data_IF_926669427976
#
_entry.id   IF_926669427976
#
_cell.length_a   1.000
_cell.length_b   1.000
_cell.length_c   1.000
_cell.angle_alpha   90.00
_cell.angle_beta   90.00
_cell.angle_gamma   90.00
#
_symmetry.space_group_name_H-M   'P 1'
#
loop_
_entity.id
_entity.type
_entity.pdbx_description
1 polymer ?
#
# COMPACT_ATOMS: atom_id res chain seq x y z
N UNK A 1 -13.30 -6.81 14.23
CA UNK A 1 -13.60 -7.37 15.87
C UNK A 1 -12.90 -6.85 17.11
N UNK A 2 -13.91 -6.45 18.03
CA UNK A 2 -13.12 -6.55 19.05
C UNK A 2 -12.61 -7.13 20.30
N UNK A 3 -12.08 -8.35 19.25
CA UNK A 3 -11.20 -9.63 19.87
C UNK A 3 -10.09 -9.18 20.72
N UNK A 4 -9.44 -8.03 20.08
CA UNK A 4 -8.10 -7.28 20.85
C UNK A 4 -8.38 -6.42 21.75
N UNK A 5 -9.94 -6.38 22.71
CA UNK A 5 -10.34 -5.57 23.41
C UNK A 5 -9.26 -5.91 24.91
N UNK A 6 -8.69 -4.65 25.58
CA UNK A 6 -8.64 -5.08 26.82
C UNK A 6 -9.30 -5.05 27.74
N UNK A 7 -10.70 -4.49 27.84
CA UNK A 7 -12.22 -4.99 28.21
C UNK A 7 -12.80 -6.61 28.20
N UNK A 8 -12.39 -7.28 29.32
CA UNK A 8 -13.01 -8.72 29.00
C UNK A 8 -14.39 -9.00 28.69
N UNK A 9 -15.33 -7.81 28.89
CA UNK A 9 -16.85 -8.11 28.45
C UNK A 9 -17.07 -7.34 27.75
N UNK A 10 -16.44 -6.71 26.53
CA UNK A 10 -15.67 -6.29 25.01
C UNK A 10 -15.90 -7.36 24.36
N UNK A 11 -14.62 -8.14 25.10
CA UNK A 11 -14.52 -9.07 24.08
C UNK A 11 -15.03 -10.08 23.79
N UNK A 12 -15.68 -10.48 25.05
CA UNK A 12 -16.72 -11.60 25.00
C UNK A 12 -17.92 -11.29 23.99
N UNK A 13 -18.43 -10.07 24.23
CA UNK A 13 -19.82 -9.54 22.97
C UNK A 13 -20.18 -10.21 22.12
N UNK A 14 -18.72 -10.18 20.81
CA UNK A 14 -17.98 -10.70 19.70
C UNK A 14 -19.37 -10.36 18.45
N UNK A 15 -20.13 -9.02 18.31
CA UNK A 15 -21.04 -9.13 17.88
C UNK A 15 -21.34 -9.87 16.29
N UNK A 16 -22.15 -10.42 16.37
CA UNK A 16 -22.71 -11.34 14.71
C UNK A 16 -22.74 -9.60 14.04
N UNK A 17 -21.84 -8.85 12.78
CA UNK A 17 -22.16 -7.93 12.04
C UNK A 17 -22.90 -8.67 10.28
N UNK A 18 -24.32 -7.72 10.08
CA UNK A 18 -24.86 -8.43 9.40
C UNK A 18 -24.25 -7.38 8.42
N UNK A 19 -23.59 -8.25 7.41
CA UNK A 19 -23.04 -7.53 5.96
C UNK A 19 -23.70 -7.84 4.69
N UNK A 20 -23.50 -6.75 3.75
CA UNK A 20 -24.24 -7.35 2.54
C UNK A 20 -23.91 -8.58 1.90
N UNK A 21 -24.44 -8.74 0.82
CA UNK A 21 -24.47 -10.31 -0.06
C UNK A 21 -22.96 -9.87 -0.60
N UNK A 22 -22.18 -8.82 -1.17
CA UNK A 22 -20.93 -9.07 -2.24
C UNK A 22 -19.70 -8.83 -0.79
N UNK A 23 -19.69 -8.83 0.54
CA UNK A 23 -18.93 -8.70 0.85
C UNK A 23 -19.01 -9.35 2.41
N UNK A 24 -17.86 -9.97 2.45
CA UNK A 24 -18.31 -11.13 3.75
C UNK A 24 -17.20 -10.46 4.65
N UNK A 25 -17.02 -9.90 5.74
CA UNK A 25 -16.40 -9.38 6.89
C UNK A 25 -15.95 -10.24 7.40
N UNK A 26 -15.61 -11.45 7.82
CA UNK A 26 -15.23 -12.46 8.73
C UNK A 26 -13.95 -13.32 7.41
N UNK A 27 -14.38 -13.64 6.36
CA UNK A 27 -13.24 -14.05 5.67
C UNK A 27 -12.49 -13.00 4.96
N UNK A 28 -12.58 -11.74 5.19
CA UNK A 28 -11.95 -10.75 4.68
C UNK A 28 -10.81 -10.43 5.73
N UNK A 29 -11.34 -10.40 6.71
CA UNK A 29 -9.96 -10.35 8.29
C UNK A 29 -9.99 -11.32 8.08
N UNK A 30 -10.08 -12.55 8.13
CA UNK A 30 -9.30 -14.08 8.24
C UNK A 30 -8.13 -14.26 7.12
N UNK A 31 -8.39 -13.52 5.82
CA UNK A 31 -7.99 -13.22 5.01
C UNK A 31 -6.70 -11.74 5.41
N UNK A 32 -7.02 -11.15 5.58
CA UNK A 32 -6.01 -10.49 5.80
C UNK A 32 -5.31 -10.77 6.87
N UNK A 33 -5.28 -11.41 8.29
CA UNK A 33 -4.68 -12.11 9.13
C UNK A 33 -3.45 -13.02 8.77
N UNK A 34 -3.84 -13.78 7.51
CA UNK A 34 -3.05 -14.75 7.20
C UNK A 34 -1.81 -14.02 6.14
N UNK A 35 -2.39 -13.20 5.00
CA UNK A 35 -1.21 -12.24 4.73
C UNK A 35 -0.48 -11.18 5.57
N UNK A 36 -1.24 -11.12 6.42
CA UNK A 36 0.39 -10.61 7.48
C UNK A 36 0.93 -11.28 8.09
N UNK A 37 0.73 -12.73 9.00
CA UNK A 37 1.55 -13.78 8.89
C UNK A 37 2.38 -14.05 7.79
N UNK A 38 2.28 -13.98 7.14
CA UNK A 38 2.99 -14.45 5.31
C UNK A 38 3.91 -13.59 5.25
N UNK A 39 3.77 -12.29 5.40
CA UNK A 39 4.42 -10.85 5.65
C UNK A 39 5.53 -11.07 6.78
N UNK A 40 5.31 -11.64 7.50
CA UNK A 40 6.25 -11.43 8.94
C UNK A 40 7.02 -12.62 8.69
N UNK A 41 6.53 -13.84 7.71
CA UNK A 41 7.99 -14.79 7.42
C UNK A 41 8.57 -14.48 6.38
N UNK A 42 7.66 -13.57 5.34
CA UNK A 42 9.07 -13.22 4.26
C UNK A 42 10.19 -12.33 5.29
N UNK A 43 9.53 -11.46 5.64
CA UNK A 43 10.21 -10.43 6.63
C UNK A 43 10.01 -8.81 6.25
N UNK A 44 11.27 -8.03 6.13
CA UNK A 44 11.15 -6.62 5.23
C UNK A 44 11.56 -6.97 4.04
N UNK A 45 10.83 -6.49 3.23
CA UNK A 45 11.18 -6.41 1.94
C UNK A 45 11.47 -4.68 1.29
N UNK A 46 12.80 -5.39 0.85
CA UNK A 46 12.91 -3.52 -0.30
C UNK A 46 11.45 -3.30 -0.91
N UNK A 47 10.95 -2.09 -0.62
CA UNK A 47 10.25 -1.19 -0.88
C UNK A 47 10.97 -0.13 -1.74
N UNK A 48 10.40 0.18 -2.70
CA UNK A 48 10.65 0.94 -4.29
C UNK A 48 12.50 1.11 -4.19
N UNK A 49 12.69 1.93 -4.62
CA UNK A 49 14.43 2.38 -4.89
C UNK A 49 15.05 2.72 -3.35
N UNK A 50 14.35 2.25 -1.55
CA UNK A 50 14.81 3.08 -0.75
C UNK A 50 16.07 2.70 -0.08
N UNK A 51 16.14 0.94 -0.46
CA UNK A 51 17.23 0.36 -0.27
C UNK A 51 16.54 -0.74 0.73
N UNK A 52 17.21 -1.77 1.29
CA UNK A 52 17.51 -2.78 2.69
C UNK A 52 17.43 -1.95 3.75
N UNK A 53 16.54 -2.32 4.81
CA UNK A 53 16.62 -1.72 6.14
C UNK A 53 16.75 -0.47 6.51
N UNK A 54 15.50 0.49 5.28
CA UNK A 54 15.55 2.02 5.41
C UNK A 54 14.04 2.11 5.75
N UNK A 55 12.90 0.86 6.21
CA UNK A 55 11.99 1.16 7.16
C UNK A 55 11.99 0.09 8.43
N UNK A 56 10.80 0.70 9.38
CA UNK A 56 10.64 0.38 10.50
C UNK A 56 9.62 -0.52 10.02
N UNK A 57 9.30 -2.14 10.32
CA UNK A 57 8.24 -2.85 10.44
C UNK A 57 7.73 -2.88 11.70
N UNK A 58 6.05 -2.69 11.35
CA UNK A 58 5.73 -2.93 13.12
C UNK A 58 4.60 -4.15 12.60
N UNK A 59 5.08 -5.54 13.12
CA UNK A 59 4.51 -6.56 13.20
C UNK A 59 3.42 -6.85 14.08
N UNK A 60 2.26 -7.38 13.30
CA UNK A 60 0.90 -7.74 13.70
C UNK A 60 0.99 -8.61 15.10
N UNK A 61 1.85 -9.92 15.09
CA UNK A 61 1.85 -10.58 16.13
C UNK A 61 2.86 -9.93 17.39
N UNK A 62 3.48 -8.53 17.24
CA UNK A 62 4.43 -7.71 18.48
C UNK A 62 2.72 -7.03 18.74
N UNK A 63 2.16 -6.47 18.02
CA UNK A 63 1.51 -5.05 18.10
C UNK A 63 -0.08 -5.60 18.82
N UNK A 64 -0.41 -4.68 20.01
CA UNK A 64 -1.33 -4.69 21.05
C UNK A 64 -2.61 -3.44 20.71
N UNK A 65 -3.81 -4.35 21.02
CA UNK A 65 -4.96 -3.32 21.63
C UNK A 65 -5.76 -2.79 20.22
N UNK A 66 -5.82 -1.66 19.55
CA UNK A 66 -5.98 -0.48 18.90
C UNK A 66 -5.00 -1.02 17.74
N UNK A 67 -3.58 -1.19 17.54
CA UNK A 67 -2.92 -0.92 17.00
C UNK A 67 -2.91 -1.97 15.83
N UNK A 68 -3.12 -3.14 16.50
CA UNK A 68 -3.21 -4.21 16.00
C UNK A 68 -4.02 -4.06 15.20
N UNK A 69 -5.13 -3.63 15.48
CA UNK A 69 -6.64 -3.67 14.81
C UNK A 69 -6.65 -2.87 13.63
N UNK A 70 -5.57 -1.62 13.60
CA UNK A 70 -5.44 -0.61 12.67
C UNK A 70 -4.73 -1.16 11.32
N UNK A 71 -3.62 -2.02 11.82
CA UNK A 71 -2.78 -3.17 10.55
C UNK A 71 -3.68 -4.16 9.91
N UNK A 72 -4.63 -4.57 10.54
CA UNK A 72 -5.88 -5.74 10.32
C UNK A 72 -6.35 -4.56 9.16
N UNK A 73 -6.93 -3.50 9.51
CA UNK A 73 -7.49 -3.03 8.97
C UNK A 73 -7.16 -1.82 7.33
N UNK A 74 -5.91 -1.71 7.34
CA UNK A 74 -4.91 -1.46 6.46
C UNK A 74 -4.74 -2.29 5.65
N UNK A 75 -4.24 -3.85 6.10
CA UNK A 75 -3.95 -4.84 5.02
C UNK A 75 -5.83 -5.00 4.33
N UNK A 76 -6.69 -4.71 4.86
CA UNK A 76 -8.20 -5.26 4.28
C UNK A 76 -7.54 -3.85 3.27
N UNK A 77 -7.77 -3.04 3.37
CA UNK A 77 -7.79 -1.60 2.31
C UNK A 77 -6.59 -2.05 1.02
N UNK A 78 -5.46 -2.44 1.27
CA UNK A 78 -4.45 -2.77 0.58
C UNK A 78 -4.48 -3.87 0.04
N UNK A 79 -5.20 -4.80 0.41
CA UNK A 79 -6.14 -6.37 -0.75
C UNK A 79 -7.12 -5.80 -1.13
N UNK A 80 -7.77 -5.29 -0.97
CA UNK A 80 -9.18 -4.67 -1.76
C UNK A 80 -8.52 -3.40 -2.46
N UNK A 81 -7.62 -2.79 -2.33
CA UNK A 81 -6.90 -1.61 -3.92
C UNK A 81 -6.14 -3.12 -4.53
N UNK A 82 -5.43 -3.95 -4.19
CA UNK A 82 -4.73 -4.71 -5.10
C UNK A 82 -5.70 -5.60 -6.03
N UNK A 83 -6.81 -5.86 -5.69
CA UNK A 83 -7.72 -6.52 -6.20
C UNK A 83 -8.48 -5.24 -7.59
N UNK A 84 -8.38 -4.02 -6.89
CA UNK A 84 -9.28 -3.28 -7.82
C UNK A 84 -8.05 -3.18 -9.12
N UNK A 85 -7.30 -2.44 -8.93
CA UNK A 85 -5.79 -2.72 -9.72
C UNK A 85 -6.14 -3.97 -10.80
N UNK A 86 -5.77 -5.02 -10.10
CA UNK A 86 -5.94 -6.09 -11.01
C UNK A 86 -7.17 -6.52 -11.88
N UNK A 87 -8.35 -5.93 -11.34
CA UNK A 87 -9.67 -5.78 -11.83
C UNK A 87 -8.90 -4.65 -13.23
N UNK A 88 -8.78 -3.52 -13.17
CA UNK A 88 -8.09 -2.23 -14.15
C UNK A 88 -7.49 -3.06 -15.10
N UNK A 89 -6.44 -3.85 -14.56
CA UNK A 89 -5.80 -4.31 -15.86
C UNK A 89 -6.38 -5.29 -16.72
N UNK A 90 -6.99 -6.20 -16.16
CA UNK A 90 -7.83 -7.64 -17.26
C UNK A 90 -9.21 -6.66 -17.76
N UNK A 91 -9.24 -4.93 -17.73
CA UNK A 91 -10.19 -4.38 -18.62
C UNK A 91 -9.78 -3.56 -19.93
N UNK A 92 -9.13 -4.47 -21.11
CA UNK A 92 -8.36 -3.59 -21.99
C UNK A 92 -8.63 -1.97 -22.37
N UNK A 93 -9.82 -1.75 -22.73
CA UNK A 93 -10.69 -0.27 -22.46
C UNK A 93 -10.67 0.96 -21.63
N UNK A 94 -11.04 0.12 -20.73
CA UNK A 94 -11.30 1.06 -19.17
C UNK A 94 -10.18 1.21 -18.01
N UNK A 95 -9.30 0.11 -18.33
CA UNK A 95 -7.99 0.06 -17.57
C UNK A 95 -6.51 0.41 -18.79
N UNK A 96 -6.25 1.50 -19.70
CA UNK A 96 -5.90 1.84 -20.29
C UNK A 96 -4.77 2.95 -19.63
N UNK A 97 -5.41 3.06 -18.69
CA UNK A 97 -4.05 4.00 -17.31
C UNK A 97 -3.35 3.44 -16.48
N UNK A 98 -3.71 1.69 -16.78
CA UNK A 98 -2.45 1.14 -16.49
C UNK A 98 -1.58 0.40 -17.15
N UNK A 99 -1.58 0.92 -18.29
CA UNK A 99 -0.58 0.64 -19.36
C UNK A 99 0.05 2.06 -19.53
N UNK A 100 1.74 1.78 -19.88
CA UNK A 100 2.29 3.09 -20.25
C UNK A 100 1.67 3.18 -21.63
N UNK A 101 1.61 2.38 -22.54
CA UNK A 101 1.93 2.63 -24.09
C UNK A 101 1.35 4.34 -24.58
N UNK A 102 0.58 5.00 -23.70
CA UNK A 102 0.68 6.60 -23.93
C UNK A 102 1.39 7.37 -23.01
N UNK A 103 2.11 6.94 -22.32
CA UNK A 103 3.28 7.69 -21.64
C UNK A 103 4.28 8.43 -22.71
N UNK A 104 4.23 9.82 -22.66
CA UNK A 104 5.42 10.50 -23.69
C UNK A 104 6.67 10.24 -23.42
N UNK A 105 7.58 9.10 -24.26
CA UNK A 105 8.71 8.39 -23.74
C UNK A 105 9.64 10.21 -24.49
N UNK A 106 10.16 10.69 -23.19
CA UNK A 106 11.08 12.15 -23.51
C UNK A 106 12.89 11.27 -23.70
N UNK A 107 13.03 10.88 -24.64
CA UNK A 107 14.73 11.16 -24.54
C UNK A 107 15.36 11.96 -24.58
N UNK A 108 15.60 12.30 -23.27
CA UNK A 108 16.47 13.65 -22.84
C UNK A 108 18.10 13.72 -24.01
N UNK A 109 18.63 14.37 -24.40
CA UNK A 109 19.96 14.50 -24.72
C UNK A 109 21.24 15.40 -24.27
N UNK A 110 21.96 15.23 -24.15
CA UNK A 110 23.05 15.40 -23.62
C UNK A 110 23.13 17.20 -23.48
N UNK A 111 22.84 17.54 -24.86
CA UNK A 111 22.61 18.88 -24.85
C UNK A 111 21.25 19.59 -24.48
N UNK A 112 20.06 19.01 -24.24
CA UNK A 112 19.35 19.58 -23.71
C UNK A 112 19.29 19.38 -22.12
N UNK A 113 19.75 18.32 -21.79
CA UNK A 113 19.95 18.41 -20.28
C UNK A 113 21.14 19.84 -19.71
N UNK A 114 22.20 20.17 -20.77
CA UNK A 114 22.92 21.30 -20.44
C UNK A 114 22.53 22.51 -20.48
N UNK A 115 21.41 22.92 -21.22
CA UNK A 115 20.62 23.99 -21.12
C UNK A 115 19.39 24.10 -20.42
N UNK A 116 19.07 22.87 -19.62
CA UNK A 116 17.95 22.72 -18.42
C UNK A 116 17.84 23.51 -17.24
N UNK A 117 16.99 24.35 -17.14
CA UNK A 117 17.25 24.80 -15.56
C UNK A 117 17.39 23.30 -14.51
N UNK A 118 18.62 23.75 -13.83
CA UNK A 118 18.95 22.94 -12.64
C UNK A 118 17.34 22.05 -12.01
N UNK A 119 16.42 22.92 -11.66
CA UNK A 119 15.31 22.35 -10.96
C UNK A 119 14.62 22.04 -12.07
N UNK A 120 14.27 22.13 -13.01
CA UNK A 120 13.58 20.89 -13.88
C UNK A 120 14.57 19.94 -14.18
N UNK A 121 15.65 19.75 -13.92
CA UNK A 121 16.65 18.43 -14.28
C UNK A 121 16.47 17.70 -12.75
N UNK A 122 15.85 18.17 -12.05
CA UNK A 122 16.05 17.96 -10.46
C UNK A 122 14.50 17.52 -10.42
N UNK A 123 13.57 18.07 -11.22
CA UNK A 123 12.49 17.43 -11.08
C UNK A 123 11.73 16.01 -11.52
N UNK A 124 12.83 16.61 -13.32
CA UNK A 124 12.61 14.86 -13.70
C UNK A 124 13.29 14.18 -13.61
N UNK A 125 14.57 13.95 -13.00
CA UNK A 125 15.05 12.52 -12.09
C UNK A 125 14.67 12.03 -11.14
N UNK A 126 13.75 13.05 -9.95
CA UNK A 126 13.05 12.72 -9.49
C UNK A 126 11.83 12.47 -9.50
N UNK A 127 11.05 12.57 -10.56
CA UNK A 127 9.66 12.07 -10.91
C UNK A 127 9.73 10.56 -11.53
N UNK A 128 11.26 10.37 -12.00
CA UNK A 128 11.24 9.06 -12.69
C UNK A 128 11.89 8.02 -11.81
N UNK A 129 12.41 8.53 -10.04
CA UNK A 129 12.82 7.77 -8.95
C UNK A 129 11.37 7.79 -7.79
N UNK A 130 10.59 8.42 -8.17
CA UNK A 130 9.33 8.95 -7.28
C UNK A 130 9.59 9.07 -5.84
N UNK A 131 11.42 10.39 -6.03
CA UNK A 131 11.37 11.36 -5.12
C UNK A 131 11.23 12.83 -5.03
N UNK A 132 9.55 12.42 -5.85
CA UNK A 132 8.86 14.30 -5.66
C UNK A 132 8.73 14.12 -4.14
N UNK A 133 8.68 15.78 -3.90
CA UNK A 133 8.44 16.07 -2.27
C UNK A 133 6.60 15.73 -1.80
N UNK A 134 6.36 14.88 -1.59
CA UNK A 134 5.31 14.12 -0.68
C UNK A 134 5.11 14.87 0.35
N UNK A 135 3.84 14.61 0.99
CA UNK A 135 3.24 15.24 2.50
C UNK A 135 4.19 14.99 3.19
N UNK A 136 5.01 13.60 2.78
CA UNK A 136 5.94 13.05 3.94
C UNK A 136 7.03 13.72 4.01
N UNK A 137 7.86 14.42 3.26
CA UNK A 137 9.01 14.75 2.73
C UNK A 137 8.84 16.59 3.48
N UNK A 138 7.99 17.37 3.43
CA UNK A 138 7.65 18.22 4.14
C UNK A 138 7.53 18.07 5.86
N UNK A 139 8.35 18.27 6.51
CA UNK A 139 9.09 19.04 7.74
C UNK A 139 8.96 19.90 7.62
#
# INVERSE_FOLDING_TARGET
MLEDSEDPVVKTVQPTIKTGRKWKVVEAVDEAKECLKIKEVIGLTQTDCKGLGSSTAKWWSKAKGKEKRDIVINEIILNEDSRRIQKSVQQPQQGQWTNWDNALQKSLTWNEIWHMAPLRISFLIRSVYDLMPSNADLV
#
